data_IF_668705319424
#
_entry.id   IF_668705319424
#
_cell.length_a   1.000
_cell.length_b   1.000
_cell.length_c   1.000
_cell.angle_alpha   90.00
_cell.angle_beta   90.00
_cell.angle_gamma   90.00
#
_symmetry.space_group_name_H-M   'P 1'
#
loop_
_entity.id
_entity.type
_entity.pdbx_description
1 polymer ?
#
# COMPACT_ATOMS: atom_id res chain seq x y z
N UNK A 1 10.05 -31.85 17.61
CA UNK A 1 9.93 -31.83 16.48
C UNK A 1 9.85 -33.29 15.47
N UNK A 2 8.79 -34.06 15.83
CA UNK A 2 9.11 -35.52 14.49
C UNK A 2 9.69 -34.93 13.10
N UNK A 3 10.21 -35.79 12.58
CA UNK A 3 10.40 -35.30 10.82
C UNK A 3 9.24 -35.22 10.05
N UNK A 4 8.29 -35.75 10.44
CA UNK A 4 6.82 -35.61 9.71
C UNK A 4 6.59 -33.92 9.55
N UNK A 5 6.75 -33.11 10.58
CA UNK A 5 6.03 -31.72 10.46
C UNK A 5 7.33 -31.06 9.49
N UNK A 6 7.83 -31.29 9.19
CA UNK A 6 8.78 -30.32 8.03
C UNK A 6 8.16 -30.37 6.54
N UNK A 7 8.04 -31.47 5.83
CA UNK A 7 7.43 -30.84 4.70
C UNK A 7 6.09 -29.73 4.52
N UNK A 8 4.89 -30.49 5.60
CA UNK A 8 3.60 -29.42 6.15
C UNK A 8 4.13 -28.47 5.98
N UNK A 9 5.42 -27.86 6.91
CA UNK A 9 5.46 -26.22 7.13
C UNK A 9 6.47 -25.54 6.24
N UNK A 10 6.88 -26.93 5.57
CA UNK A 10 7.85 -26.19 4.09
C UNK A 10 7.16 -25.88 2.92
N UNK A 11 6.76 -26.67 2.70
CA UNK A 11 5.63 -26.28 1.11
C UNK A 11 4.20 -25.46 1.54
N UNK A 12 3.74 -25.38 2.74
CA UNK A 12 2.72 -24.78 3.67
C UNK A 12 2.87 -23.07 3.36
N UNK A 13 4.51 -22.67 3.54
CA UNK A 13 4.36 -21.36 4.20
C UNK A 13 5.74 -20.90 3.55
N UNK A 14 6.36 -21.31 2.79
CA UNK A 14 7.49 -20.64 2.03
C UNK A 14 6.91 -20.37 0.85
N UNK A 15 6.32 -20.84 0.21
CA UNK A 15 5.90 -20.61 -1.50
C UNK A 15 5.16 -18.90 -1.02
N UNK A 16 4.50 -18.67 -0.56
CA UNK A 16 3.96 -17.35 -0.28
C UNK A 16 4.73 -16.07 0.60
N UNK A 17 5.98 -16.63 1.35
CA UNK A 17 6.97 -15.67 1.74
C UNK A 17 7.92 -15.63 0.64
N UNK A 18 8.56 -16.61 -0.19
CA UNK A 18 9.31 -16.61 -1.37
C UNK A 18 9.02 -15.52 -2.53
N UNK A 19 7.16 -15.50 -2.71
CA UNK A 19 6.94 -14.47 -3.45
C UNK A 19 6.70 -13.54 -2.79
N UNK A 20 6.31 -13.04 -2.14
CA UNK A 20 6.30 -11.56 -0.98
C UNK A 20 7.92 -11.14 -1.42
N UNK A 21 9.02 -11.90 -1.17
CA UNK A 21 10.41 -11.42 -1.02
C UNK A 21 10.41 -10.98 -2.35
N UNK A 22 10.42 -12.02 -3.28
CA UNK A 22 10.20 -11.62 -4.99
C UNK A 22 9.74 -10.17 -5.14
N UNK A 23 8.84 -10.27 -4.58
CA UNK A 23 8.02 -8.61 -4.33
C UNK A 23 8.90 -8.10 -4.32
N UNK A 24 9.13 -7.96 -2.95
CA UNK A 24 9.99 -6.72 -2.61
C UNK A 24 11.82 -6.66 -3.18
N UNK A 25 12.16 -7.96 -3.76
CA UNK A 25 12.87 -7.65 -4.27
C UNK A 25 13.02 -6.40 -5.70
N UNK A 26 11.59 -6.94 -6.58
CA UNK A 26 11.73 -6.15 -7.78
C UNK A 26 11.00 -4.61 -7.65
N UNK A 27 11.04 -4.31 -6.43
CA UNK A 27 10.84 -2.84 -6.45
C UNK A 27 12.32 -2.10 -6.29
N UNK A 28 12.34 -1.56 -7.39
CA UNK A 28 13.29 -0.49 -7.99
C UNK A 28 13.71 0.48 -6.98
N UNK A 29 12.55 1.23 -6.60
CA UNK A 29 12.46 2.23 -5.96
C UNK A 29 12.50 1.97 -4.46
N UNK A 30 12.29 0.96 -3.41
CA UNK A 30 12.10 0.75 -2.37
C UNK A 30 11.49 1.54 -1.73
N UNK A 31 10.03 1.36 -2.29
CA UNK A 31 9.24 2.12 -1.55
C UNK A 31 8.57 1.87 -0.71
N UNK A 32 8.75 0.26 -0.43
CA UNK A 32 8.33 -0.07 1.28
C UNK A 32 9.36 -0.81 1.97
N UNK A 33 9.17 -0.34 3.52
CA UNK A 33 10.28 -0.23 4.10
C UNK A 33 10.21 -2.04 4.79
N UNK A 34 11.07 -2.74 5.35
CA UNK A 34 10.63 -4.10 5.55
C UNK A 34 9.94 -3.81 6.84
N UNK A 35 10.29 -3.23 8.13
CA UNK A 35 9.73 -2.97 8.95
C UNK A 35 8.19 -2.73 8.74
N UNK A 36 7.79 -2.14 7.73
CA UNK A 36 6.29 -1.88 7.75
C UNK A 36 5.69 -2.88 6.71
N UNK A 37 6.51 -3.81 5.93
CA UNK A 37 6.30 -5.04 5.49
C UNK A 37 5.84 -5.80 6.80
N UNK A 38 6.73 -5.59 7.52
CA UNK A 38 6.59 -7.00 8.53
C UNK A 38 4.99 -6.61 9.61
N UNK A 39 4.86 -5.30 9.88
CA UNK A 39 3.37 -5.26 10.47
C UNK A 39 2.42 -5.24 10.06
N UNK A 40 2.38 -5.53 8.50
CA UNK A 40 1.50 -5.39 7.58
C UNK A 40 1.22 -7.11 7.91
N UNK A 41 2.27 -8.02 7.40
CA UNK A 41 2.21 -9.28 7.79
C UNK A 41 1.63 -9.39 9.29
N UNK A 42 1.96 -8.86 10.52
CA UNK A 42 1.09 -9.18 11.53
C UNK A 42 0.03 -8.94 11.74
N UNK A 43 -0.31 -7.42 11.05
CA UNK A 43 -1.78 -7.08 10.67
C UNK A 43 -2.67 -8.40 10.07
N UNK A 44 -2.42 -8.82 9.15
CA UNK A 44 -2.73 -9.94 8.53
C UNK A 44 -2.93 -11.29 9.42
N UNK A 45 -2.27 -11.64 9.59
CA UNK A 45 -1.98 -13.06 10.94
C UNK A 45 -3.38 -12.49 11.70
N UNK A 46 -3.26 -11.45 12.59
CA UNK A 46 -4.46 -10.78 13.34
C UNK A 46 -6.11 -10.81 12.80
N UNK A 47 -6.08 -10.68 11.59
CA UNK A 47 -7.19 -10.62 10.71
C UNK A 47 -7.25 -12.23 10.48
N UNK A 48 -6.53 -13.09 10.02
CA UNK A 48 -6.92 -14.46 10.44
C UNK A 48 -7.57 -15.15 11.81
N UNK A 49 -6.85 -14.37 13.03
CA UNK A 49 -7.10 -15.05 14.13
C UNK A 49 -8.65 -14.35 14.62
N UNK A 50 -8.81 -12.69 14.04
CA UNK A 50 -10.46 -12.47 13.78
C UNK A 50 -11.44 -13.07 13.43
N UNK A 51 -10.92 -13.35 12.06
CA UNK A 51 -11.93 -14.23 10.93
C UNK A 51 -12.69 -15.80 11.50
N UNK A 52 -11.36 -16.09 12.68
CA UNK A 52 -11.32 -18.17 12.97
C UNK A 52 -12.52 -17.51 14.25
N UNK A 53 -12.36 -16.44 14.94
CA UNK A 53 -13.21 -16.22 15.79
C UNK A 53 -14.88 -16.18 15.62
N UNK A 54 -14.76 -14.89 14.66
CA UNK A 54 -16.27 -14.80 14.03
C UNK A 54 -16.55 -15.79 13.22
N UNK A 55 -15.88 -16.59 12.41
CA UNK A 55 -16.18 -17.96 12.22
C UNK A 55 -16.99 -19.24 12.77
N UNK A 56 -16.17 -19.54 13.97
CA UNK A 56 -16.62 -20.27 14.93
C UNK A 56 -17.48 -20.15 15.77
N UNK A 57 -17.31 -18.76 16.76
CA UNK A 57 -18.17 -18.49 17.80
C UNK A 57 -20.07 -18.16 16.81
N UNK A 58 -20.00 -17.65 15.95
CA UNK A 58 -21.29 -16.38 15.10
C UNK A 58 -21.58 -17.20 14.24
N UNK A 59 -21.11 -17.49 12.93
CA UNK A 59 -21.32 -18.26 11.14
C UNK A 59 -21.49 -20.22 11.98
N UNK A 60 -20.50 -20.41 12.24
CA UNK A 60 -21.10 -21.77 12.12
C UNK A 60 -21.92 -22.49 13.13
N UNK A 61 -22.80 -21.77 14.21
CA UNK A 61 -23.77 -22.02 14.73
C UNK A 61 -25.14 -21.07 14.27
N UNK A 62 -24.90 -20.94 13.37
CA UNK A 62 -25.77 -19.83 13.17
C UNK A 62 -26.47 -20.19 11.34
N UNK A 63 -25.28 -20.87 10.82
CA UNK A 63 -25.25 -20.90 9.06
C UNK A 63 -25.16 -22.31 8.53
N UNK A 64 -25.15 -23.05 7.27
CA UNK A 64 -25.18 -24.02 6.39
C UNK A 64 -23.30 -24.06 6.77
N UNK A 65 -22.36 -25.09 7.13
CA UNK A 65 -21.38 -25.20 6.49
C UNK A 65 -20.77 -24.41 5.18
N UNK A 66 -21.53 -25.37 3.87
CA UNK A 66 -21.36 -25.03 2.77
C UNK A 66 -21.69 -23.57 2.37
N UNK A 67 -22.39 -23.09 2.64
CA UNK A 67 -22.60 -21.56 2.67
C UNK A 67 -21.73 -20.67 3.83
N UNK A 68 -21.10 -20.90 4.32
CA UNK A 68 -19.95 -20.90 5.31
C UNK A 68 -18.51 -20.47 4.30
N UNK A 69 -18.60 -21.74 3.95
CA UNK A 69 -17.25 -21.73 2.90
C UNK A 69 -17.21 -21.26 1.60
N UNK A 70 -18.51 -20.97 1.09
CA UNK A 70 -18.22 -20.94 -0.48
C UNK A 70 -18.69 -19.16 -0.35
N UNK A 71 -19.52 -18.50 0.56
CA UNK A 71 -19.64 -17.39 0.34
C UNK A 71 -19.59 -16.38 1.96
N UNK A 72 -19.68 -16.97 2.98
CA UNK A 72 -19.69 -15.78 4.01
C UNK A 72 -18.68 -15.84 4.83
N UNK A 73 -17.96 -16.51 4.68
CA UNK A 73 -16.09 -16.60 4.71
C UNK A 73 -15.48 -15.95 3.91
N UNK A 74 -15.13 -16.14 2.70
CA UNK A 74 -14.68 -15.84 1.41
C UNK A 74 -15.07 -13.65 2.02
N UNK A 75 -16.21 -13.34 1.70
CA UNK A 75 -16.39 -12.19 2.23
C UNK A 75 -15.93 -11.42 3.45
N UNK A 76 -16.09 -12.56 4.35
CA UNK A 76 -15.07 -11.80 5.92
C UNK A 76 -14.25 -11.97 5.62
N UNK A 77 -13.05 -12.81 6.03
CA UNK A 77 -11.80 -12.87 5.11
C UNK A 77 -11.12 -11.84 4.47
N UNK A 78 -11.86 -11.44 2.97
CA UNK A 78 -11.39 -10.27 2.46
C UNK A 78 -11.75 -8.59 2.81
N UNK A 79 -12.90 -8.65 3.72
CA UNK A 79 -13.22 -7.22 4.55
C UNK A 79 -12.25 -7.26 5.48
N UNK A 80 -11.71 -8.00 6.21
CA UNK A 80 -10.56 -7.82 7.40
C UNK A 80 -9.36 -7.88 6.69
N UNK A 81 -9.18 -8.24 5.68
CA UNK A 81 -8.18 -7.93 5.25
C UNK A 81 -7.81 -6.79 4.38
N UNK A 82 -9.30 -6.46 3.60
CA UNK A 82 -8.94 -4.83 3.19
C UNK A 82 -9.38 -3.76 3.65
N UNK A 83 -9.58 -4.36 5.31
CA UNK A 83 -9.74 -2.82 6.06
C UNK A 83 -7.82 -2.42 6.57
N UNK A 84 -7.33 -3.44 6.38
CA UNK A 84 -5.31 -3.38 6.73
C UNK A 84 -5.35 -2.22 5.92
N UNK A 85 -5.40 -2.36 4.25
CA UNK A 85 -5.23 -1.81 3.23
C UNK A 85 -6.05 -0.34 2.72
N UNK A 86 -6.84 -0.85 3.44
CA UNK A 86 -7.48 0.44 3.62
C UNK A 86 -7.40 1.92 4.32
N UNK A 87 -7.20 1.14 5.47
CA UNK A 87 -6.17 2.27 6.50
C UNK A 87 -4.70 3.01 5.89
N UNK A 88 -3.98 1.83 5.01
CA UNK A 88 -3.06 2.11 4.48
C UNK A 88 -3.25 3.48 3.51
N UNK A 89 -4.39 3.03 2.58
CA UNK A 89 -4.16 3.91 1.26
C UNK A 89 -4.93 5.31 2.46
N UNK A 90 -5.44 5.73 3.33
CA UNK A 90 -6.51 6.46 3.94
C UNK A 90 -5.55 7.43 4.67
N UNK A 91 -4.18 6.50 5.61
CA UNK A 91 -3.51 7.44 5.50
C UNK A 91 -1.94 8.02 4.79
N UNK A 92 -2.48 7.65 3.69
CA UNK A 92 -1.22 7.69 2.56
C UNK A 92 0.00 7.00 2.71
N UNK A 93 -0.18 5.80 3.29
CA UNK A 93 0.70 4.90 3.66
C UNK A 93 1.12 4.28 2.18
N UNK A 94 -0.05 4.27 0.99
CA UNK A 94 0.35 3.63 -0.27
C UNK A 94 0.65 4.97 -1.06
N UNK A 95 1.47 5.33 -1.80
CA UNK A 95 1.63 6.17 -2.99
C UNK A 95 1.44 5.58 -4.46
N UNK A 96 1.81 4.47 -4.78
CA UNK A 96 1.79 4.17 -6.29
C UNK A 96 1.08 2.65 -6.36
N UNK A 97 1.78 1.90 -7.46
CA UNK A 97 0.94 1.13 -7.61
C UNK A 97 1.62 -0.34 -6.90
N UNK A 98 2.57 -0.06 -6.93
CA UNK A 98 4.21 -1.10 -6.82
C UNK A 98 3.78 -1.50 -5.18
N UNK A 99 3.74 -0.50 -3.91
CA UNK A 99 3.93 -0.53 -2.54
C UNK A 99 2.16 -1.00 -2.33
N UNK A 100 1.18 -0.69 -2.87
CA UNK A 100 -0.25 -0.97 -3.01
C UNK A 100 -0.20 -2.85 -3.21
N UNK A 101 0.55 -2.75 -4.52
CA UNK A 101 0.89 -4.47 -4.63
C UNK A 101 1.12 -4.77 -3.69
N UNK A 102 2.33 -4.98 -3.04
CA UNK A 102 3.35 -5.38 -2.32
C UNK A 102 2.86 -5.30 -0.35
N UNK A 103 1.62 -4.59 0.11
CA UNK A 103 1.43 -4.52 1.10
C UNK A 103 0.01 -4.89 0.83
N UNK A 104 -0.38 -4.95 0.04
CA UNK A 104 -2.27 -6.04 -0.79
C UNK A 104 -1.21 -7.75 -0.17
N UNK A 105 -0.30 -8.34 -0.59
CA UNK A 105 0.16 -9.40 -0.97
C UNK A 105 0.67 -9.44 0.48
N UNK A 106 1.40 -8.69 1.40
CA UNK A 106 2.04 -8.98 2.75
C UNK A 106 0.67 -9.08 3.97
N UNK A 107 -0.38 -8.29 3.47
CA UNK A 107 -1.63 -8.73 4.37
C UNK A 107 -2.07 -9.99 4.13
N UNK A 108 -2.37 -10.70 2.80
CA UNK A 108 -2.79 -11.67 2.53
C UNK A 108 -2.18 -12.75 3.32
N UNK A 109 -0.89 -12.29 2.89
CA UNK A 109 0.79 -13.68 3.58
C UNK A 109 0.59 -13.88 4.45
N UNK A 110 0.20 -12.22 5.82
CA UNK A 110 -0.22 -12.76 7.08
C UNK A 110 -1.04 -13.35 7.45
N UNK A 111 -2.01 -13.23 6.78
CA UNK A 111 -3.09 -14.37 7.15
C UNK A 111 -2.89 -15.82 6.85
N UNK A 112 -2.80 -15.79 5.57
CA UNK A 112 -2.36 -17.77 5.08
C UNK A 112 -1.66 -18.51 5.57
N UNK A 113 -0.42 -17.37 6.25
CA UNK A 113 0.52 -18.14 7.31
C UNK A 113 -0.33 -18.84 8.34
N UNK A 114 -0.96 -17.75 9.04
CA UNK A 114 -2.20 -18.18 10.31
C UNK A 114 -3.07 -19.54 10.06
N UNK A 115 -3.79 -19.04 8.52
CA UNK A 115 -4.10 -19.87 8.50
C UNK A 115 -3.71 -21.29 8.26
N UNK A 116 -2.74 -21.83 7.38
CA UNK A 116 -1.94 -22.80 7.51
C UNK A 116 -1.65 -23.11 8.51
N UNK A 117 -0.96 -22.49 9.65
CA UNK A 117 -0.46 -23.04 10.56
C UNK A 117 -1.97 -23.83 11.90
N UNK A 118 -3.11 -23.08 11.30
CA UNK A 118 -4.22 -23.81 11.90
C UNK A 118 -4.74 -25.39 11.39
N UNK A 119 -4.90 -24.56 10.46
CA UNK A 119 -4.77 -26.48 9.34
C UNK A 119 -3.88 -27.52 9.90
N UNK A 120 -2.26 -27.11 10.11
CA UNK A 120 -1.47 -28.13 10.24
C UNK A 120 -1.42 -28.62 11.74
N UNK A 121 -2.11 -27.67 12.70
CA UNK A 121 -2.43 -28.52 13.97
C UNK A 121 -3.80 -29.24 13.91
N UNK A 122 -4.78 -29.25 13.00
CA UNK A 122 -6.07 -30.19 12.92
C UNK A 122 -5.53 -31.33 12.29
N UNK A 123 -4.82 -31.23 10.99
CA UNK A 123 -4.16 -32.61 10.09
C UNK A 123 -3.30 -32.81 10.46
N UNK A 124 -3.07 -33.71 11.52
CA UNK A 124 -1.52 -33.85 11.76
C UNK A 124 -1.11 -35.16 10.76
N UNK A 125 -1.64 -36.14 10.28
CA UNK A 125 -1.48 -36.78 9.22
C UNK A 125 -1.81 -36.50 7.77
N UNK A 126 -2.10 -35.68 6.94
CA UNK A 126 -2.17 -35.14 5.87
C UNK A 126 -0.99 -35.17 4.84
N UNK A 127 -1.47 -35.63 3.52
CA UNK A 127 -0.54 -36.29 2.73
C UNK A 127 0.17 -34.51 2.06
N UNK A 128 0.97 -35.15 1.22
CA UNK A 128 1.95 -33.92 1.02
C UNK A 128 1.45 -32.96 -0.25
N UNK A 129 0.40 -33.89 -1.06
CA UNK A 129 -0.10 -33.06 -2.01
C UNK A 129 -0.98 -32.20 -1.58
N UNK A 130 -1.50 -32.21 -0.25
CA UNK A 130 -2.44 -30.78 0.45
C UNK A 130 -1.67 -29.89 0.99
N UNK A 131 -0.28 -29.65 1.23
CA UNK A 131 0.47 -28.91 1.56
C UNK A 131 0.80 -28.37 0.36
N UNK A 132 1.07 -29.08 -0.88
CA UNK A 132 1.61 -28.28 -2.13
C UNK A 132 0.25 -27.78 -2.50
N UNK A 133 -1.04 -27.71 -2.25
CA UNK A 133 -2.25 -26.73 -2.80
C UNK A 133 -2.52 -25.89 -2.18
N UNK A 134 -2.15 -26.08 -0.25
CA UNK A 134 -2.31 -24.65 0.37
C UNK A 134 -1.66 -24.01 0.42
N UNK A 135 0.01 -24.65 -0.12
CA UNK A 135 1.07 -23.17 0.19
C UNK A 135 0.82 -22.73 -1.44
N UNK A 136 0.73 -23.34 -2.61
CA UNK A 136 1.29 -22.52 -4.11
C UNK A 136 -0.34 -22.12 -4.79
N UNK A 137 -1.48 -22.90 -4.01
CA UNK A 137 -2.50 -22.56 -4.43
C UNK A 137 -3.25 -21.78 -3.35
N UNK A 138 -3.80 -21.83 -2.52
CA UNK A 138 -4.60 -21.16 -0.65
C UNK A 138 -3.75 -19.90 -0.51
N UNK A 139 -2.25 -20.17 0.14
CA UNK A 139 -1.59 -19.40 0.29
C UNK A 139 -1.52 -18.04 -0.73
N UNK A 140 -1.21 -18.29 -1.88
CA UNK A 140 -0.89 -17.29 -3.25
C UNK A 140 -2.07 -16.65 -3.37
N UNK A 141 -3.41 -17.59 -3.10
CA UNK A 141 -4.57 -17.21 -3.49
C UNK A 141 -5.24 -15.60 -2.51
N UNK A 142 -4.77 -15.85 -0.62
CA UNK A 142 -4.86 -14.66 -0.26
C UNK A 142 -4.38 -14.09 -0.87
N UNK A 143 -2.77 -13.78 -0.61
CA UNK A 143 -2.21 -12.46 -1.09
C UNK A 143 -2.49 -12.01 -2.53
N UNK A 144 -3.07 -12.82 -3.67
CA UNK A 144 -3.53 -12.34 -4.93
C UNK A 144 -4.34 -11.52 -4.67
N UNK A 145 -5.68 -12.75 -4.09
CA UNK A 145 -7.07 -11.27 -3.92
C UNK A 145 -6.70 -10.27 -3.36
N UNK A 146 -6.30 -10.11 -2.03
CA UNK A 146 -5.69 -9.03 -1.21
C UNK A 146 -5.00 -7.76 -1.69
N UNK A 147 -3.74 -8.33 -3.00
CA UNK A 147 -3.37 -7.69 -3.97
C UNK A 147 -4.19 -6.85 -5.08
N UNK A 148 -4.63 -7.60 -5.69
CA UNK A 148 -6.20 -7.41 -6.60
C UNK A 148 -7.02 -6.29 -5.80
N UNK A 149 -7.50 -6.43 -4.89
CA UNK A 149 -7.88 -5.13 -3.81
C UNK A 149 -7.24 -4.27 -3.48
N UNK A 150 -5.94 -4.05 -3.15
CA UNK A 150 -5.20 -2.59 -3.24
C UNK A 150 -4.91 -2.02 -4.73
N UNK A 151 -4.38 -2.94 -5.69
CA UNK A 151 -4.06 -2.27 -6.38
C UNK A 151 -5.59 -1.42 -7.69
N UNK A 152 -6.90 -2.30 -7.50
CA UNK A 152 -8.05 -1.78 -7.77
C UNK A 152 -8.86 -0.57 -7.30
N UNK A 153 -8.23 -0.63 -5.68
CA UNK A 153 -8.78 0.60 -4.76
C UNK A 153 -7.72 1.73 -5.05
N UNK A 154 -6.30 1.48 -4.78
CA UNK A 154 -5.35 2.55 -5.22
C UNK A 154 -5.61 3.58 -6.64
N UNK A 155 -5.24 2.47 -8.03
CA UNK A 155 -6.43 3.16 -9.39
C UNK A 155 -7.05 3.99 -9.19
N UNK A 156 -8.36 3.55 -8.54
CA UNK A 156 -9.77 4.57 -8.14
C UNK A 156 -9.20 5.46 -7.68
N UNK A 157 -8.32 5.41 -6.31
CA UNK A 157 -8.32 6.69 -5.36
C UNK A 157 -7.59 7.82 -6.21
N UNK A 158 -6.43 7.27 -7.40
CA UNK A 158 -5.57 7.72 -8.33
C UNK A 158 -6.69 8.87 -9.07
N UNK A 159 -7.34 7.83 -9.49
CA UNK A 159 -8.22 8.30 -10.62
C UNK A 159 -9.52 9.37 -9.72
N UNK A 160 -9.88 9.37 -8.80
CA UNK A 160 -10.44 10.29 -8.47
C UNK A 160 -10.32 11.72 -7.86
N UNK A 161 -8.92 11.51 -7.48
CA UNK A 161 -7.54 12.10 -6.69
C UNK A 161 -8.34 12.07 -5.06
N UNK A 162 -8.69 11.37 -4.50
CA UNK A 162 -9.63 11.25 -2.98
C UNK A 162 -9.77 9.90 -2.31
N UNK A 163 -9.66 8.86 -1.23
CA UNK A 163 -9.71 7.84 -0.84
C UNK A 163 -11.15 7.67 -0.46
N UNK A 164 -12.63 7.97 -1.33
CA UNK A 164 -13.71 7.94 -0.68
C UNK A 164 -14.22 6.45 -0.40
N UNK A 165 -15.33 6.41 0.21
CA UNK A 165 -15.65 4.96 0.46
C UNK A 165 -15.70 4.04 -0.84
N UNK A 166 -16.04 4.60 -2.18
CA UNK A 166 -16.92 4.27 -3.03
C UNK A 166 -15.42 3.45 -4.40
N UNK A 167 -14.57 3.94 -3.91
CA UNK A 167 -13.43 3.26 -3.74
C UNK A 167 -13.13 1.73 -3.99
N UNK A 168 -13.15 1.66 -2.81
CA UNK A 168 -13.00 0.58 -2.29
C UNK A 168 -13.97 -0.84 -2.64
N UNK A 169 -15.10 -0.64 -2.98
CA UNK A 169 -15.99 -1.08 -2.83
C UNK A 169 -15.81 -2.17 -4.23
N UNK A 170 -15.48 -1.91 -5.81
CA UNK A 170 -14.86 -2.90 -6.49
C UNK A 170 -14.11 -4.22 -6.33
N UNK A 171 -12.98 -3.32 -5.59
CA UNK A 171 -11.82 -3.94 -5.47
C UNK A 171 -11.99 -5.17 -4.56
N UNK A 172 -13.30 -4.66 -3.27
CA UNK A 172 -13.37 -5.65 -2.16
C UNK A 172 -14.37 -6.91 -3.23
N UNK A 173 -15.21 -6.66 -3.95
CA UNK A 173 -15.95 -7.52 -4.60
C UNK A 173 -15.35 -8.51 -5.22
N UNK A 174 -14.44 -8.01 -6.06
CA UNK A 174 -13.50 -8.90 -7.16
C UNK A 174 -12.62 -9.66 -6.02
N UNK A 175 -12.08 -9.36 -4.90
CA UNK A 175 -11.28 -10.20 -4.20
C UNK A 175 -12.27 -11.51 -3.56
N UNK A 176 -13.90 -11.04 -3.24
CA UNK A 176 -14.74 -11.98 -2.73
C UNK A 176 -14.91 -12.58 -4.10
N UNK A 177 -15.32 -12.46 -4.65
CA UNK A 177 -16.26 -13.25 -5.86
C UNK A 177 -14.73 -14.29 -6.27
N UNK A 178 -13.35 -14.12 -6.70
CA UNK A 178 -12.51 -15.01 -6.92
C UNK A 178 -12.38 -15.78 -5.64
N UNK A 179 -12.05 -15.43 -4.10
CA UNK A 179 -11.85 -16.33 -3.51
C UNK A 179 -13.22 -17.25 -3.00
N UNK A 180 -14.39 -16.63 -3.02
CA UNK A 180 -15.84 -17.79 -3.72
C UNK A 180 -15.57 -18.54 -4.52
N UNK A 181 -14.83 -18.43 -5.51
CA UNK A 181 -14.58 -19.05 -6.86
C UNK A 181 -13.86 -19.92 -6.30
N UNK A 182 -12.43 -19.95 -5.70
CA UNK A 182 -11.46 -20.81 -5.07
C UNK A 182 -12.74 -21.94 -4.16
N UNK A 183 -13.28 -21.56 -3.37
CA UNK A 183 -13.79 -22.67 -2.07
C UNK A 183 -15.01 -22.67 -3.12
N UNK A 184 -15.67 -22.79 -3.86
CA UNK A 184 -16.49 -23.42 -4.59
C UNK A 184 -15.83 -25.08 -5.12
N UNK A 185 -14.47 -25.03 -5.74
CA UNK A 185 -13.88 -26.35 -6.20
C UNK A 185 -14.34 -26.96 -7.82
N UNK A 186 -15.01 -25.76 -8.70
CA UNK A 186 -15.52 -26.11 -9.82
C UNK A 186 -14.25 -27.07 -10.64
N UNK A 187 -13.22 -26.67 -10.05
CA UNK A 187 -11.97 -28.00 -10.74
C UNK A 187 -10.94 -28.37 -9.97
N UNK A 188 -10.58 -29.29 -9.97
CA UNK A 188 -9.86 -29.82 -9.02
C UNK A 188 -8.91 -29.29 -8.49
N UNK A 189 -8.49 -29.37 -7.06
CA UNK A 189 -7.80 -28.30 -6.39
C UNK A 189 -6.11 -27.76 -6.80
N UNK A 190 -5.76 -28.83 -7.48
CA UNK A 190 -4.12 -28.93 -8.31
C UNK A 190 -4.53 -28.03 -9.43
N UNK A 191 -5.38 -28.05 -10.32
CA UNK A 191 -5.24 -27.45 -11.54
C UNK A 191 -6.26 -25.84 -10.99
N UNK A 192 -6.32 -25.60 -9.75
CA UNK A 192 -6.76 -24.55 -9.29
C UNK A 192 -5.77 -23.92 -9.63
N UNK A 193 -4.46 -24.63 -8.30
CA UNK A 193 -3.46 -24.04 -7.86
C UNK A 193 -1.89 -23.83 -9.31
N UNK A 194 -2.52 -24.56 -10.10
CA UNK A 194 -1.71 -24.57 -11.78
C UNK A 194 -2.58 -22.93 -12.01
N UNK A 195 -3.71 -22.58 -12.22
CA UNK A 195 -4.29 -21.42 -12.54
C UNK A 195 -3.75 -20.32 -12.13
N UNK A 196 -3.73 -20.19 -10.38
CA UNK A 196 -2.61 -19.19 -9.86
C UNK A 196 -1.59 -18.94 -9.99
N UNK A 197 -0.58 -20.01 -9.89
CA UNK A 197 0.18 -19.91 -10.28
C UNK A 197 0.95 -19.22 -11.82
N UNK A 198 0.21 -19.46 -12.84
CA UNK A 198 -0.11 -19.43 -14.40
C UNK A 198 -0.64 -18.00 -14.38
N UNK A 199 -1.22 -17.15 -13.36
CA UNK A 199 -2.22 -16.13 -14.03
C UNK A 199 -1.55 -15.11 -12.80
N UNK A 200 -1.52 -15.03 -12.07
CA UNK A 200 -0.98 -14.55 -10.76
C UNK A 200 0.63 -13.56 -10.80
N UNK A 201 1.44 -14.48 -10.99
CA UNK A 201 2.78 -13.64 -11.27
C UNK A 201 2.80 -12.44 -12.44
N UNK A 202 2.08 -13.22 -13.52
CA UNK A 202 2.39 -12.21 -14.92
C UNK A 202 1.66 -10.97 -14.73
N UNK A 203 0.20 -10.91 -13.73
CA UNK A 203 -0.38 -9.88 -13.42
C UNK A 203 0.36 -9.21 -12.50
N UNK A 204 0.74 -9.48 -11.52
CA UNK A 204 1.99 -8.51 -10.67
C UNK A 204 3.30 -8.33 -11.41
N UNK A 205 3.64 -8.89 -12.47
CA UNK A 205 4.61 -8.27 -13.08
C UNK A 205 4.30 -6.63 -14.24
N UNK A 206 2.62 -7.13 -14.53
CA UNK A 206 2.07 -6.04 -15.15
C UNK A 206 1.84 -4.94 -14.22
N UNK A 207 1.56 -5.31 -13.24
CA UNK A 207 1.14 -4.02 -12.51
C UNK A 207 2.34 -3.60 -11.87
N UNK A 208 3.55 -3.98 -12.07
CA UNK A 208 5.16 -3.71 -11.57
C UNK A 208 5.45 -2.58 -12.91
N UNK A 209 5.54 -2.97 -13.78
CA UNK A 209 5.87 -2.09 -14.67
C UNK A 209 4.91 -1.25 -15.11
N UNK A 210 3.62 -1.11 -14.86
CA UNK A 210 3.05 -0.01 -15.12
C UNK A 210 2.63 0.89 -14.00
N UNK A 211 3.18 0.59 -12.95
CA UNK A 211 3.77 0.95 -11.64
C UNK A 211 4.81 1.98 -11.74
N UNK A 212 6.05 1.46 -12.03
CA UNK A 212 7.06 1.88 -12.30
C UNK A 212 7.22 3.04 -13.14
N UNK A 213 6.18 2.67 -14.51
CA UNK A 213 6.55 3.89 -15.35
C UNK A 213 5.75 4.73 -14.83
N UNK A 214 4.49 4.68 -14.30
CA UNK A 214 3.60 5.82 -13.67
C UNK A 214 4.74 6.66 -12.09
N UNK A 215 5.37 5.72 -11.50
CA UNK A 215 6.38 6.59 -10.74
C UNK A 215 7.92 7.45 -11.54
N UNK A 216 8.09 6.53 -12.34
CA UNK A 216 9.30 7.82 -13.35
C UNK A 216 8.64 8.86 -13.94
N UNK A 217 7.42 8.41 -14.61
CA UNK A 217 6.84 9.82 -14.86
C UNK A 217 6.53 10.95 -14.12
N UNK A 218 5.98 10.59 -12.59
CA UNK A 218 5.71 11.42 -12.04
C UNK A 218 7.24 11.92 -11.32
N UNK A 219 8.31 11.32 -11.08
CA UNK A 219 9.46 11.77 -11.17
C UNK A 219 9.65 12.96 -11.73
N UNK A 220 9.70 12.39 -12.82
CA UNK A 220 10.67 13.92 -13.81
C UNK A 220 9.72 14.52 -14.24
N UNK A 221 8.75 14.49 -14.41
CA UNK A 221 7.52 16.15 -14.44
C UNK A 221 7.59 16.84 -12.81
N UNK A 222 7.74 15.80 -11.78
CA UNK A 222 7.34 16.86 -10.26
C UNK A 222 8.73 17.46 -10.06
N UNK A 223 10.29 16.40 -11.07
CA UNK A 223 11.07 17.11 -10.27
C UNK A 223 11.43 18.40 -10.16
N UNK A 224 11.23 18.55 -12.10
CA UNK A 224 12.00 19.80 -13.12
C UNK A 224 10.35 20.81 -12.80
N UNK A 225 9.34 20.40 -12.40
CA UNK A 225 8.55 21.31 -11.73
C UNK A 225 8.75 21.61 -10.44
N UNK A 226 8.92 21.25 -9.29
CA UNK A 226 9.87 21.88 -8.25
C UNK A 226 10.72 22.33 -8.31
N UNK A 227 11.99 22.33 -9.06
CA UNK A 227 13.44 22.98 -9.31
C UNK A 227 12.80 24.25 -9.50
N UNK A 228 12.29 24.34 -11.04
CA UNK A 228 11.70 25.52 -11.58
C UNK A 228 10.87 26.35 -10.28
N UNK A 229 10.43 25.85 -9.19
CA UNK A 229 8.98 26.85 -8.38
C UNK A 229 10.63 27.06 -7.30
N UNK A 230 11.44 26.49 -6.74
CA UNK A 230 12.63 26.55 -5.73
C UNK A 230 13.53 27.67 -6.70
N UNK A 231 13.81 27.43 -7.64
CA UNK A 231 14.59 28.61 -8.46
C UNK A 231 13.66 30.11 -8.49
N UNK A 232 12.58 29.91 -8.92
CA UNK A 232 11.83 31.81 -8.80
C UNK A 232 12.10 31.94 -7.40
N UNK A 233 11.01 31.21 -6.42
CA UNK A 233 11.55 31.53 -4.99
C UNK A 233 12.59 32.32 -4.37
N UNK A 234 14.06 31.72 -5.05
CA UNK A 234 15.31 32.36 -4.57
C UNK A 234 15.17 33.63 -5.34
N UNK A 235 15.25 33.14 -6.67
CA UNK A 235 15.18 34.44 -7.75
C UNK A 235 14.52 35.48 -7.01
N UNK A 236 13.76 35.37 -6.48
CA UNK A 236 12.41 36.78 -6.25
C UNK A 236 11.51 36.94 -7.49
N UNK A 237 11.61 35.70 -8.36
CA UNK A 237 10.83 35.96 -9.49
C UNK A 237 9.06 35.23 -9.30
N UNK A 238 8.91 34.96 -8.23
CA UNK A 238 7.94 33.91 -7.66
C UNK A 238 6.44 34.45 -8.11
N UNK A 239 7.02 36.14 -8.07
CA UNK A 239 5.56 37.17 -8.77
C UNK A 239 4.99 36.90 -10.01
N UNK A 240 5.97 36.52 -10.77
CA UNK A 240 5.83 36.65 -12.28
C UNK A 240 5.05 35.07 -12.44
N UNK A 241 4.93 33.93 -11.66
CA UNK A 241 4.86 32.87 -11.92
C UNK A 241 2.88 32.90 -11.45
N UNK A 242 2.05 31.76 -11.61
CA UNK A 242 0.65 31.90 -11.55
C UNK A 242 0.60 31.31 -9.96
N UNK A 243 1.10 31.04 -9.19
CA UNK A 243 1.64 30.60 -7.96
C UNK A 243 1.84 31.95 -7.11
N UNK A 244 3.18 32.99 -7.94
CA UNK A 244 3.26 34.30 -7.16
C UNK A 244 1.66 35.37 -7.37
N UNK A 245 0.91 34.89 -8.49
CA UNK A 245 -0.01 35.89 -8.70
C UNK A 245 -1.01 35.49 -7.74
N UNK A 246 -1.75 34.14 -7.06
CA UNK A 246 -2.55 33.47 -6.38
C UNK A 246 -1.92 34.02 -5.19
N UNK A 247 -0.54 33.79 -4.70
CA UNK A 247 -0.11 34.77 -3.24
C UNK A 247 -0.48 35.91 -2.85
N UNK A 248 0.03 36.82 -4.18
CA UNK A 248 -0.67 38.43 -4.35
C UNK A 248 -1.96 38.45 -4.13
N UNK A 249 -2.87 37.75 -3.86
CA UNK A 249 -4.79 37.62 -3.76
C UNK A 249 -4.78 36.96 -2.54
N UNK A 250 -3.79 37.10 -1.78
CA UNK A 250 -4.20 36.27 -0.14
C UNK A 250 -3.47 37.10 0.78
N UNK A 251 -2.63 38.17 -0.10
CA UNK A 251 -2.39 39.11 0.79
C UNK A 251 -3.11 40.69 1.50
N UNK A 252 -3.75 40.43 0.97
CA UNK A 252 -5.09 41.43 1.62
C UNK A 252 -6.03 40.66 2.16
N UNK A 253 -5.67 39.15 2.87
CA UNK A 253 -6.71 38.52 3.50
C UNK A 253 -6.32 37.82 4.37
N UNK A 254 -5.24 37.85 4.58
CA UNK A 254 -4.20 37.44 5.88
C UNK A 254 -3.49 38.45 6.50
N UNK A 255 -2.78 38.61 7.88
CA UNK A 255 -1.53 39.26 7.92
C UNK A 255 -0.41 38.90 7.20
N UNK A 256 0.50 40.35 7.42
CA UNK A 256 1.75 40.37 6.70
C UNK A 256 2.66 38.55 7.20
N UNK A 257 2.68 38.64 8.68
CA UNK A 257 3.37 37.40 9.14
C UNK A 257 2.92 35.55 8.19
N UNK A 258 1.43 35.74 8.39
CA UNK A 258 1.15 35.02 7.71
C UNK A 258 1.35 34.17 6.41
N UNK A 259 1.30 35.69 5.32
CA UNK A 259 1.75 35.24 4.60
C UNK A 259 3.09 35.33 4.07
N UNK A 260 4.08 35.41 4.88
CA UNK A 260 5.58 35.27 4.63
C UNK A 260 5.76 34.01 5.15
N UNK A 261 5.00 33.15 6.46
CA UNK A 261 5.18 32.07 7.07
C UNK A 261 4.33 30.70 5.53
N UNK A 262 3.53 31.13 4.60
CA UNK A 262 2.70 30.71 3.61
C UNK A 262 4.14 30.93 2.24
N UNK A 263 4.80 31.62 2.56
CA UNK A 263 5.59 31.72 1.32
C UNK A 263 6.54 30.71 2.03
N UNK A 264 7.35 30.59 2.84
CA UNK A 264 8.00 30.03 3.87
C UNK A 264 7.84 28.37 3.62
N UNK A 265 6.12 28.34 4.02
CA UNK A 265 6.35 26.94 4.12
C UNK A 265 5.97 25.81 2.57
N UNK A 266 5.38 27.16 1.64
CA UNK A 266 5.42 26.42 0.28
C UNK A 266 7.01 25.99 -0.21
N UNK A 267 7.85 27.32 0.05
CA UNK A 267 9.51 26.92 -0.39
C UNK A 267 9.61 25.68 0.51
N UNK A 268 9.63 25.23 2.13
CA UNK A 268 9.55 24.26 2.53
C UNK A 268 9.98 22.98 2.27
N UNK A 269 8.44 23.03 1.46
CA UNK A 269 7.60 21.90 0.97
C UNK A 269 8.00 21.42 -0.06
N UNK A 270 8.59 22.51 -1.58
CA UNK A 270 9.11 22.47 -2.40
C UNK A 270 10.28 21.83 -2.29
N UNK A 271 11.13 22.43 -1.11
CA UNK A 271 12.68 21.66 -0.61
C UNK A 271 12.78 20.46 -0.81
N UNK A 272 11.54 20.03 0.65
CA UNK A 272 11.23 18.58 0.96
C UNK A 272 10.92 17.67 -0.41
N UNK A 273 10.69 18.11 -1.14
CA UNK A 273 9.74 17.55 -2.50
C UNK A 273 10.58 17.19 -3.34
N UNK A 274 11.75 17.67 -3.64
CA UNK A 274 13.03 17.36 -4.02
C UNK A 274 13.82 16.69 -3.05
N UNK A 275 13.94 16.53 -2.21
CA UNK A 275 14.65 15.78 -1.43
C UNK A 275 14.37 14.67 -1.65
N UNK A 276 12.96 14.38 -1.11
CA UNK A 276 12.02 12.91 -1.66
C UNK A 276 12.06 12.04 -2.67
N UNK A 277 12.18 12.96 -3.90
CA UNK A 277 12.23 12.56 -5.25
C UNK A 277 13.68 12.02 -5.70
N UNK A 278 14.92 13.15 -5.10
CA UNK A 278 16.10 12.88 -5.15
C UNK A 278 16.73 11.82 -4.59
N UNK A 279 16.22 11.19 -3.65
CA UNK A 279 15.94 9.88 -2.21
C UNK A 279 15.79 8.60 -3.60
N UNK A 280 14.90 8.94 -4.26
CA UNK A 280 13.93 7.88 -4.99
C UNK A 280 14.84 7.50 -6.36
N UNK A 281 15.49 8.54 -6.68
CA UNK A 281 16.48 7.98 -7.96
C UNK A 281 18.07 7.28 -7.74
N UNK A 282 18.53 7.98 -5.81
CA UNK A 282 19.32 7.37 -5.43
C UNK A 282 19.09 5.84 -5.58
N UNK A 283 17.88 5.50 -4.92
CA UNK A 283 17.16 4.25 -4.44
C UNK A 283 17.54 3.20 -5.59
N UNK A 284 16.80 3.71 -6.75
CA UNK A 284 16.49 3.19 -8.08
C UNK A 284 18.22 2.60 -8.86
N UNK A 285 19.17 3.75 -8.83
CA UNK A 285 20.61 3.67 -8.69
C UNK A 285 21.05 2.59 -7.95
N UNK A 286 20.73 1.88 -6.84
CA UNK A 286 21.31 1.28 -6.01
C UNK A 286 21.71 1.29 -4.85
N UNK A 287 21.84 2.99 -4.74
CA UNK A 287 22.58 3.57 -3.52
C UNK A 287 21.55 3.21 -2.26
N UNK A 288 22.09 3.20 -1.16
CA UNK A 288 21.47 3.15 0.49
C UNK A 288 21.45 4.44 0.52
N UNK A 289 20.71 5.26 0.53
CA UNK A 289 20.58 6.61 1.47
C UNK A 289 19.83 6.53 2.20
N UNK A 290 20.57 7.24 3.44
CA UNK A 290 19.58 7.62 4.63
C UNK A 290 19.10 9.29 5.18
N UNK A 291 17.85 9.06 4.89
CA UNK A 291 17.32 10.28 5.34
C UNK A 291 18.29 11.42 6.85
N UNK A 292 18.92 12.42 6.40
CA UNK A 292 19.63 13.06 7.45
C UNK A 292 19.35 13.68 8.16
N UNK A 293 19.99 14.47 9.12
CA UNK A 293 19.43 15.52 10.24
C UNK A 293 18.99 16.64 9.99
N UNK A 294 19.44 17.21 8.72
CA UNK A 294 19.04 18.61 7.95
C UNK A 294 17.83 18.09 7.34
N UNK A 295 17.23 17.46 7.15
CA UNK A 295 15.64 16.48 6.31
C UNK A 295 14.38 16.61 7.78
N UNK A 296 15.07 16.05 8.76
CA UNK A 296 14.14 15.96 10.06
C UNK A 296 14.33 17.36 10.72
N UNK A 297 14.70 18.47 10.77
CA UNK A 297 15.06 19.75 11.29
C UNK A 297 13.92 20.66 10.45
N UNK A 298 13.98 20.25 8.83
CA UNK A 298 13.11 20.86 7.80
C UNK A 298 11.92 20.14 8.19
N UNK A 299 11.54 18.92 8.85
CA UNK A 299 10.03 18.96 9.09
C UNK A 299 9.61 19.51 10.00
N UNK A 300 10.63 19.45 10.89
CA UNK A 300 9.95 20.32 12.16
C UNK A 300 9.50 21.43 11.97
N UNK A 301 9.99 22.47 11.19
CA UNK A 301 10.11 23.92 10.80
C UNK A 301 8.65 23.61 10.06
N UNK A 302 8.34 22.76 8.53
CA UNK A 302 7.44 22.54 8.10
C UNK A 302 6.32 22.44 8.84
N UNK A 303 6.43 21.62 10.58
CA UNK A 303 5.16 20.89 11.34
C UNK A 303 4.48 22.58 12.48
N UNK A 304 6.05 23.25 12.76
CA UNK A 304 5.40 24.75 13.24
C UNK A 304 4.84 25.76 12.01
N UNK A 305 5.66 25.96 10.77
CA UNK A 305 4.76 26.84 9.81
C UNK A 305 3.15 26.31 9.73
N UNK A 306 2.85 25.12 9.19
CA UNK A 306 1.48 24.32 9.47
C UNK A 306 0.81 25.10 10.30
N UNK A 307 1.48 24.82 11.85
CA UNK A 307 0.93 25.35 13.20
C UNK A 307 0.31 27.41 13.33
N UNK A 308 1.39 27.76 12.88
CA UNK A 308 1.33 29.05 12.34
C UNK A 308 0.60 29.35 11.26
N UNK A 309 0.49 29.42 10.19
CA UNK A 309 -0.75 29.32 9.38
C UNK A 309 -1.78 29.57 9.51
N UNK A 310 -1.78 27.91 10.31
CA UNK A 310 -3.37 27.70 11.30
C UNK A 310 -4.03 26.94 9.98
N UNK A 311 -5.35 26.52 10.39
CA UNK A 311 -6.45 25.82 9.02
C UNK A 311 -6.60 26.33 7.66
N UNK A 312 -6.49 27.88 8.10
CA UNK A 312 -7.02 28.38 6.80
C UNK A 312 -6.28 28.68 6.17
N UNK A 313 -4.72 28.92 6.34
CA UNK A 313 -3.89 28.91 5.52
C UNK A 313 -2.83 27.88 4.92
N UNK A 314 -3.69 26.63 5.27
CA UNK A 314 -2.87 25.42 4.78
C UNK A 314 -4.00 25.00 4.00
N UNK A 315 -5.41 25.36 4.19
CA UNK A 315 -6.67 25.23 3.00
C UNK A 315 -6.28 26.17 1.35
N UNK A 316 -5.63 27.77 1.92
CA UNK A 316 -5.34 28.59 1.27
C UNK A 316 -3.60 27.97 0.36
N UNK A 317 -3.34 27.34 1.15
CA UNK A 317 -2.07 26.88 0.13
C UNK A 317 -1.86 25.73 -0.57
N UNK A 318 -3.23 24.89 -0.26
CA UNK A 318 -3.20 23.93 -1.02
C UNK A 318 -3.33 23.43 -2.60
N UNK A 319 -4.26 24.73 -3.66
CA UNK A 319 -4.15 24.92 -5.16
C UNK A 319 -2.62 24.90 -4.95
N UNK A 320 -1.81 25.65 -4.59
CA UNK A 320 0.12 25.93 -4.66
C UNK A 320 0.68 24.74 -4.98
N UNK A 321 0.00 23.72 -3.99
CA UNK A 321 1.26 22.52 -3.70
C UNK A 321 0.77 21.50 -4.56
N UNK A 322 -0.35 21.14 -5.31
CA UNK A 322 -0.88 20.20 -5.71
C UNK A 322 -1.10 19.02 -4.99
N UNK A 323 -1.98 18.92 -4.08
CA UNK A 323 -2.18 17.95 -3.29
C UNK A 323 -2.53 16.69 -3.77
N UNK A 324 -1.83 15.83 -4.39
CA UNK A 324 -2.05 14.43 -4.42
C UNK A 324 -1.67 13.57 -3.48
N UNK A 325 -2.43 12.32 -3.35
CA UNK A 325 -1.97 11.23 -2.28
C UNK A 325 -0.32 11.22 -2.35
N UNK A 326 0.05 11.10 -3.50
CA UNK A 326 1.61 11.14 -3.77
C UNK A 326 2.43 11.97 -2.79
N UNK A 327 1.97 13.39 -2.89
CA UNK A 327 2.77 14.24 -1.93
C UNK A 327 2.55 14.31 -0.56
N UNK A 328 1.06 13.75 -0.22
CA UNK A 328 1.50 13.49 1.45
C UNK A 328 2.27 12.37 1.71
N UNK A 329 2.26 11.11 0.68
CA UNK A 329 3.19 10.02 0.70
C UNK A 329 4.23 9.92 0.93
N UNK A 330 5.36 11.29 -0.07
CA UNK A 330 6.71 11.61 0.37
C UNK A 330 7.38 12.11 1.43
N UNK A 331 6.12 12.83 2.26
CA UNK A 331 6.71 13.53 3.37
C UNK A 331 6.50 12.27 4.27
N UNK A 332 5.49 11.13 4.21
CA UNK A 332 5.64 9.84 5.21
C UNK A 332 6.74 9.53 5.20
N UNK A 333 7.09 9.23 3.65
CA UNK A 333 8.56 8.65 3.38
C UNK A 333 9.81 8.99 4.06
N UNK A 334 9.89 10.55 3.97
CA UNK A 334 10.89 10.97 4.72
C UNK A 334 10.90 11.09 6.38
N UNK A 335 9.80 11.07 6.76
CA UNK A 335 9.68 11.06 8.21
C UNK A 335 9.80 9.86 8.99
N UNK A 336 9.96 8.62 8.13
CA UNK A 336 9.88 7.39 8.43
C UNK A 336 11.43 7.54 8.51
#
# INVERSE_FOLDING_TARGET
>A
MSADFIPPLLLGLIPVLAFLTVMVWMDSYKLVRLRTVLLVIVSGAAAAGMAWLIITQILVPAMDPTLIRRYAAPLLEESLKAAIVVALIRTNRVGFLVDAAIMGFAAGTGFALVENLNYMAELKNAGVGLWIVRGLGTAIMHGGTTTIFAVTAKTLADKRGQAGPGVFAPGLLLAALLHSFFNHFFVAPMLQTALILLTLPPMVALVFQRGEYSLRNWLDVGFDADTKMLAMIHTGRLSDSPVGLYLATLKDKFRGEIVADLLCYLRLHTELSLRAKGLLMMRESGFQVHVDQDVREKLDELAYLERSIGRTGRLAVMPMLQKTGKELWQIYMLKE
#
